data_IF_440846011283
#
_entry.id   IF_440846011283
#
_cell.length_a   1.000
_cell.length_b   1.000
_cell.length_c   1.000
_cell.angle_alpha   90.00
_cell.angle_beta   90.00
_cell.angle_gamma   90.00
#
_symmetry.space_group_name_H-M   'P 1'
#
loop_
_entity.id
_entity.type
_entity.pdbx_description
1 polymer ?
#
# COMPACT_ATOMS: atom_id res chain seq x y z
N UNK A 1 20.31 -23.57 -14.62
CA UNK A 1 19.07 -23.29 -14.79
C UNK A 1 18.35 -22.01 -14.32
N UNK A 2 18.78 -20.67 -14.82
CA UNK A 2 18.12 -19.41 -14.55
C UNK A 2 16.85 -19.41 -15.19
N UNK A 3 16.48 -19.78 -13.94
CA UNK A 3 14.53 -19.38 -14.24
C UNK A 3 13.99 -17.84 -14.00
N UNK A 4 14.05 -17.07 -15.03
CA UNK A 4 12.82 -15.94 -15.45
C UNK A 4 13.16 -14.95 -14.50
N UNK A 5 14.15 -14.23 -14.71
CA UNK A 5 13.71 -12.68 -14.44
C UNK A 5 12.81 -12.18 -15.24
N UNK A 6 11.84 -11.66 -14.63
CA UNK A 6 10.69 -10.37 -14.97
C UNK A 6 9.61 -10.84 -15.53
N UNK A 7 8.99 -11.08 -14.60
CA UNK A 7 7.56 -10.93 -14.54
C UNK A 7 7.07 -9.31 -14.25
N UNK A 8 6.66 -8.23 -14.72
CA UNK A 8 6.54 -6.83 -14.48
C UNK A 8 6.64 -6.65 -12.97
N UNK A 9 7.54 -6.52 -11.96
CA UNK A 9 6.77 -6.02 -10.88
C UNK A 9 5.93 -4.61 -10.84
N UNK A 10 4.86 -4.59 -10.31
CA UNK A 10 4.37 -3.20 -10.04
C UNK A 10 5.63 -2.35 -8.95
N UNK A 11 5.83 -1.29 -10.26
CA UNK A 11 6.84 -0.57 -9.43
C UNK A 11 5.99 0.60 -8.83
N UNK A 12 5.51 0.50 -7.65
CA UNK A 12 5.02 1.43 -6.50
C UNK A 12 5.68 2.46 -6.40
N UNK A 13 5.63 3.91 -7.06
CA UNK A 13 6.03 4.75 -7.10
C UNK A 13 5.69 5.52 -5.84
N UNK A 14 6.67 5.96 -5.02
CA UNK A 14 6.57 7.37 -4.01
C UNK A 14 6.23 8.76 -4.21
N UNK A 15 5.89 10.05 -3.54
CA UNK A 15 5.80 11.04 -3.81
C UNK A 15 7.05 11.65 -4.28
N UNK A 16 7.79 11.23 -4.01
CA UNK A 16 9.76 11.87 -4.56
C UNK A 16 9.86 11.10 -5.59
N UNK A 17 9.03 9.90 -6.64
CA UNK A 17 9.64 9.46 -7.41
C UNK A 17 10.35 8.10 -6.98
N UNK A 18 10.69 8.03 -6.36
CA UNK A 18 11.19 6.92 -5.25
C UNK A 18 10.22 5.54 -5.07
N UNK A 19 11.27 4.47 -5.59
CA UNK A 19 10.91 3.34 -5.34
C UNK A 19 10.38 2.31 -4.70
N UNK A 20 9.10 2.33 -4.09
CA UNK A 20 8.91 1.31 -3.05
C UNK A 20 8.54 -0.22 -2.97
N UNK A 21 9.17 -1.20 -2.14
CA UNK A 21 8.56 -2.38 -2.33
C UNK A 21 7.47 -2.73 -1.40
N UNK A 22 6.83 -3.75 -1.88
CA UNK A 22 5.97 -3.52 -0.88
C UNK A 22 5.56 -4.93 -0.82
N UNK A 23 5.38 -5.55 0.56
CA UNK A 23 5.48 -7.06 1.10
C UNK A 23 4.06 -7.25 2.12
N UNK A 24 3.38 -7.96 2.47
CA UNK A 24 2.35 -8.55 3.01
C UNK A 24 3.08 -9.71 3.97
N UNK A 25 2.89 -9.47 5.33
CA UNK A 25 2.95 -10.79 5.94
C UNK A 25 1.89 -11.22 6.92
N UNK A 26 1.46 -11.89 6.93
CA UNK A 26 0.44 -12.18 8.21
C UNK A 26 1.11 -12.02 9.71
N UNK A 27 0.04 -11.48 10.69
CA UNK A 27 0.65 -11.19 11.55
C UNK A 27 -0.60 -11.67 12.73
N UNK A 28 0.10 -12.76 13.29
CA UNK A 28 -0.35 -13.52 14.25
C UNK A 28 -1.47 -13.14 15.68
N UNK A 29 -2.32 -13.50 16.11
CA UNK A 29 -2.70 -13.15 17.12
C UNK A 29 -1.96 -13.19 18.35
N UNK A 30 -2.15 -11.62 19.45
CA UNK A 30 -1.40 -11.59 20.69
C UNK A 30 -2.14 -10.86 21.36
N UNK A 31 -2.30 -10.91 22.67
CA UNK A 31 -3.07 -10.49 23.99
C UNK A 31 -3.04 -8.96 23.38
N UNK A 32 -2.29 -8.51 22.70
CA UNK A 32 -2.64 -7.24 22.62
C UNK A 32 -3.07 -6.73 21.21
N UNK A 33 -2.79 -7.15 20.06
CA UNK A 33 -3.34 -7.07 18.86
C UNK A 33 -4.24 -8.58 18.61
N UNK A 34 -5.30 -8.29 17.84
CA UNK A 34 -6.12 -9.59 16.70
C UNK A 34 -5.24 -10.04 15.73
N UNK A 35 -5.45 -11.35 15.01
CA UNK A 35 -5.11 -11.99 13.60
C UNK A 35 -5.07 -11.28 12.97
N UNK A 36 -4.20 -10.51 11.90
CA UNK A 36 -4.43 -9.83 11.30
C UNK A 36 -3.48 -10.50 9.93
N UNK A 37 -2.99 -9.31 8.82
CA UNK A 37 -1.80 -9.32 8.67
C UNK A 37 -1.50 -7.57 8.19
N UNK A 38 0.77 -7.57 8.00
CA UNK A 38 0.81 -6.19 8.37
C UNK A 38 1.39 -6.16 6.59
N UNK A 39 1.13 -4.92 5.92
CA UNK A 39 1.27 -3.93 4.89
C UNK A 39 2.46 -3.63 5.31
N UNK A 40 3.92 -4.22 4.62
CA UNK A 40 5.25 -3.31 4.69
C UNK A 40 5.31 -2.52 3.45
N UNK A 41 6.05 -1.50 3.83
CA UNK A 41 6.36 -0.64 2.51
C UNK A 41 8.50 -0.68 2.53
N UNK A 42 9.04 -0.90 1.87
CA UNK A 42 10.13 -0.45 2.00
C UNK A 42 11.28 0.39 1.12
N UNK A 43 11.25 1.30 1.05
CA UNK A 43 11.99 2.19 0.31
C UNK A 43 13.11 2.09 -0.37
N UNK A 44 13.64 1.14 -1.75
CA UNK A 44 14.56 0.54 -2.21
C UNK A 44 15.61 1.59 -2.02
N UNK A 45 15.70 2.92 -2.20
CA UNK A 45 17.38 4.05 -2.00
C UNK A 45 17.25 4.00 -0.66
N UNK A 46 16.22 4.57 -0.23
CA UNK A 46 16.82 5.08 1.39
C UNK A 46 16.36 3.81 2.96
N UNK A 47 16.44 2.38 2.33
CA UNK A 47 15.88 2.18 3.25
C UNK A 47 14.52 2.01 4.11
N UNK A 48 14.15 2.92 4.13
CA UNK A 48 13.14 3.76 5.05
C UNK A 48 11.89 2.60 4.98
N UNK A 49 11.34 2.29 6.46
CA UNK A 49 10.04 1.07 6.46
C UNK A 49 9.11 1.53 7.02
N UNK A 50 7.72 1.17 6.40
CA UNK A 50 6.64 1.84 6.63
C UNK A 50 6.09 0.36 6.76
N UNK A 51 4.90 0.39 7.71
CA UNK A 51 3.92 -0.35 8.13
C UNK A 51 2.38 0.18 8.43
N UNK A 52 1.41 -0.70 7.81
CA UNK A 52 0.14 -0.53 8.23
C UNK A 52 -0.49 -2.22 8.33
N UNK A 53 -0.96 -2.27 9.88
CA UNK A 53 -1.47 -3.69 10.12
C UNK A 53 -3.04 -3.28 9.61
N UNK A 54 -3.41 -5.07 9.07
CA UNK A 54 -4.75 -4.33 8.70
C UNK A 54 -5.63 -6.24 9.18
N UNK A 55 -6.79 -5.84 10.11
CA UNK A 55 -7.18 -6.93 10.38
C UNK A 55 -8.72 -6.72 9.82
N UNK A 56 -9.74 -7.93 10.26
CA UNK A 56 -11.25 -7.97 10.23
C UNK A 56 -11.83 -6.30 10.50
N UNK A 57 -11.30 -6.17 11.54
CA UNK A 57 -11.94 -4.62 12.51
C UNK A 57 -11.76 -3.30 11.77
N UNK A 58 -11.04 -3.01 11.37
CA UNK A 58 -10.39 -1.89 10.68
C UNK A 58 -10.44 -1.73 9.12
N UNK A 59 -10.34 -2.96 8.49
CA UNK A 59 -10.71 -3.08 6.97
C UNK A 59 -11.66 -1.82 6.50
N UNK A 60 -12.56 -1.93 6.95
CA UNK A 60 -13.18 -1.33 6.00
C UNK A 60 -13.77 0.23 6.73
N UNK A 61 -12.75 0.60 8.12
CA UNK A 61 -12.42 1.77 8.23
C UNK A 61 -11.45 2.14 7.55
N UNK A 62 -11.07 1.67 7.05
CA UNK A 62 -9.74 2.19 5.63
C UNK A 62 -10.27 2.53 4.36
N UNK A 63 -11.50 2.26 4.58
CA UNK A 63 -12.68 2.52 3.40
C UNK A 63 -12.11 4.63 3.21
N UNK A 64 -12.18 4.35 1.88
CA UNK A 64 -12.78 6.07 1.05
C UNK A 64 -14.30 5.99 1.26
N UNK A 65 -14.06 7.40 2.32
CA UNK A 65 -15.93 7.89 2.01
C UNK A 65 -16.90 8.49 0.77
N UNK A 66 -15.80 8.56 -0.22
CA UNK A 66 -16.00 8.98 -1.63
C UNK A 66 -16.62 8.05 -2.74
N UNK A 67 -16.91 6.56 -2.31
CA UNK A 67 -17.07 5.38 -3.30
C UNK A 67 -18.24 4.47 -2.27
N UNK A 68 -19.04 4.55 -2.05
CA UNK A 68 -20.06 3.62 -1.52
C UNK A 68 -20.31 2.00 -1.66
N UNK A 69 -19.85 1.93 -2.57
CA UNK A 69 -20.51 0.51 -3.27
C UNK A 69 -20.10 -0.76 -3.14
N UNK A 70 -19.00 -0.86 -2.55
CA UNK A 70 -18.20 -2.75 -2.04
C UNK A 70 -17.71 -2.32 -0.73
N UNK A 71 -18.64 -3.11 -0.20
CA UNK A 71 -18.27 -3.81 1.46
C UNK A 71 -18.02 -4.52 1.71
N UNK A 72 -16.58 -4.99 2.08
CA UNK A 72 -15.97 -6.18 2.11
C UNK A 72 -16.45 -7.16 3.43
N UNK A 73 -17.07 -6.33 4.65
CA UNK A 73 -18.02 -7.29 6.00
C UNK A 73 -16.58 -7.81 6.65
N UNK A 74 -15.74 -7.55 7.04
CA UNK A 74 -14.69 -8.23 7.70
C UNK A 74 -13.42 -8.84 7.19
N UNK A 75 -13.78 -8.98 5.81
CA UNK A 75 -12.75 -9.87 4.74
C UNK A 75 -11.44 -9.62 4.75
N UNK A 76 -10.44 -9.33 5.46
CA UNK A 76 -9.49 -8.53 5.20
C UNK A 76 -8.85 -8.98 4.40
N UNK A 77 -8.89 -10.48 4.16
CA UNK A 77 -7.88 -11.08 3.06
C UNK A 77 -7.92 -11.44 1.92
N UNK A 78 -9.15 -10.70 1.34
CA UNK A 78 -9.54 -10.34 0.11
C UNK A 78 -9.00 -9.07 -0.29
N UNK A 79 -8.96 -8.19 0.31
CA UNK A 79 -8.28 -6.85 0.33
C UNK A 79 -7.24 -6.86 0.32
N UNK A 80 -6.65 -8.07 1.01
CA UNK A 80 -4.71 -7.97 0.47
C UNK A 80 -4.51 -8.94 -0.46
N UNK A 81 -5.78 -10.23 -0.52
CA UNK A 81 -5.26 -10.61 -1.96
C UNK A 81 -5.18 -9.67 -3.25
N UNK A 82 -6.26 -9.02 -3.13
CA UNK A 82 -6.20 -8.36 -4.22
C UNK A 82 -4.76 -7.37 -4.25
N UNK A 83 -4.51 -6.78 -3.14
CA UNK A 83 -3.25 -6.11 -3.63
C UNK A 83 -1.96 -6.64 -3.49
N UNK A 84 -2.09 -8.32 -3.13
CA UNK A 84 -0.78 -8.92 -3.50
C UNK A 84 -1.08 -9.18 -5.21
N UNK A 85 -2.04 -9.26 -5.49
CA UNK A 85 -2.26 -9.69 -7.59
C UNK A 85 -1.95 -8.51 -8.19
N UNK A 86 -2.25 -7.01 -7.69
CA UNK A 86 -1.69 -5.57 -8.34
C UNK A 86 -0.59 -5.93 -8.17
N UNK A 87 0.09 -5.75 -7.23
CA UNK A 87 1.51 -5.98 -6.82
C UNK A 87 2.63 -6.89 -7.31
N UNK A 88 1.44 -8.40 -7.76
CA UNK A 88 2.43 -9.76 -8.67
C UNK A 88 2.20 -8.80 -10.70
N UNK A 89 1.63 -8.02 -10.56
CA UNK A 89 1.16 -7.68 -11.97
C UNK A 89 0.05 -8.30 -12.83
N UNK A 90 -0.23 -9.06 -11.63
CA UNK A 90 -1.75 -10.32 -12.24
C UNK A 90 -2.64 -8.64 -12.28
N UNK A 91 -2.91 -8.34 -11.90
CA UNK A 91 -4.19 -7.09 -12.13
C UNK A 91 -3.71 -5.70 -12.48
N UNK A 92 -3.55 -5.91 -13.92
CA UNK A 92 -3.19 -4.77 -14.39
C UNK A 92 -4.11 -3.29 -13.98
N UNK A 93 -3.14 -1.88 -14.76
CA UNK A 93 -3.91 -0.90 -14.61
C UNK A 93 -4.67 -0.72 -15.84
N UNK A 94 -6.06 0.05 -15.65
CA UNK A 94 -6.12 0.14 -17.16
C UNK A 94 -6.40 0.63 -18.68
N UNK A 95 -5.86 -0.31 -18.86
CA UNK A 95 -5.38 -0.14 -20.22
C UNK A 95 -6.75 0.72 -21.27
N UNK A 96 -7.01 1.69 -21.28
CA UNK A 96 -7.70 2.74 -21.61
C UNK A 96 -8.64 1.53 -22.76
N UNK A 97 -10.32 2.29 -22.69
CA UNK A 97 -11.45 2.21 -23.67
C UNK A 97 -12.35 1.16 -22.62
N UNK A 98 -13.76 1.60 -22.03
CA UNK A 98 -14.75 1.51 -21.98
C UNK A 98 -15.11 0.06 -22.07
N UNK A 99 -14.77 -0.63 -20.77
CA UNK A 99 -15.46 -2.08 -20.56
C UNK A 99 -15.56 -2.16 -19.36
N UNK A 100 -16.64 -1.89 -18.79
CA UNK A 100 -17.10 -1.88 -17.05
C UNK A 100 -17.30 -3.30 -16.36
N UNK A 101 -16.83 -4.41 -17.33
CA UNK A 101 -16.95 -5.57 -17.24
C UNK A 101 -15.34 -6.11 -16.37
N UNK A 102 -14.01 -5.49 -16.86
CA UNK A 102 -12.85 -5.97 -16.61
C UNK A 102 -12.54 -5.98 -15.03
N UNK A 103 -11.84 -6.57 -14.55
CA UNK A 103 -11.54 -6.64 -12.91
C UNK A 103 -10.20 -5.61 -13.27
N UNK A 104 -10.12 -4.82 -11.93
CA UNK A 104 -8.32 -3.77 -12.44
C UNK A 104 -8.27 -3.78 -10.82
N UNK A 105 -6.84 -2.81 -10.64
CA UNK A 105 -6.89 -2.49 -9.79
C UNK A 105 -5.31 -1.52 -9.76
N UNK A 106 -5.27 -0.60 -8.89
CA UNK A 106 -4.30 0.33 -8.99
C UNK A 106 -4.41 1.02 -7.45
N UNK A 107 -2.67 0.67 -7.63
CA UNK A 107 -2.29 1.05 -5.86
C UNK A 107 -1.32 2.55 -6.57
N UNK A 108 -1.55 3.48 -5.37
CA UNK A 108 -0.63 4.83 -4.93
C UNK A 108 -0.14 5.31 -3.82
N UNK A 109 0.71 5.69 -3.69
CA UNK A 109 1.43 6.18 -2.50
C UNK A 109 1.25 7.37 -2.60
N UNK A 110 1.14 8.27 -1.69
CA UNK A 110 0.99 10.00 -1.11
C UNK A 110 1.33 10.04 -0.34
N UNK A 111 2.03 11.10 0.43
CA UNK A 111 2.46 11.73 1.45
C UNK A 111 1.89 12.73 1.89
N UNK A 112 1.07 12.62 2.62
CA UNK A 112 0.02 13.81 3.34
C UNK A 112 0.32 14.83 4.40
N UNK A 113 0.13 15.94 4.57
CA UNK A 113 0.73 16.91 5.49
C UNK A 113 1.95 16.59 5.94
N UNK A 114 2.37 15.71 6.47
CA UNK A 114 3.79 15.18 7.43
C UNK A 114 4.73 14.59 6.54
N UNK A 115 5.88 14.44 6.65
CA UNK A 115 6.84 13.33 6.14
C UNK A 115 6.84 12.43 6.95
N UNK A 116 6.42 12.17 8.10
CA UNK A 116 6.18 10.82 8.71
C UNK A 116 4.72 10.35 8.74
N UNK A 117 4.04 11.06 7.70
CA UNK A 117 2.89 10.39 7.19
C UNK A 117 2.39 9.94 6.31
N UNK A 118 2.18 8.32 5.10
CA UNK A 118 2.58 8.24 4.37
C UNK A 118 1.19 7.44 4.12
N UNK A 119 0.41 7.47 2.75
CA UNK A 119 -0.59 7.00 2.62
C UNK A 119 -1.05 5.77 1.39
N UNK A 120 -0.51 4.70 1.51
CA UNK A 120 -1.11 3.75 0.51
C UNK A 120 -2.47 3.83 0.04
N UNK A 121 -2.84 3.81 -1.31
CA UNK A 121 -4.49 4.05 -1.71
C UNK A 121 -4.11 2.57 -2.55
N UNK A 122 -5.60 1.34 -2.28
CA UNK A 122 -5.81 0.84 -3.58
C UNK A 122 -7.24 1.05 -3.61
N UNK A 123 -7.40 1.53 -5.23
CA UNK A 123 -8.80 1.73 -5.48
C UNK A 123 -8.52 0.21 -6.70
N UNK A 124 -9.52 -0.18 -6.83
CA UNK A 124 -10.17 -1.48 -7.72
C UNK A 124 -11.46 -1.73 -8.14
N UNK A 125 -11.38 -2.35 -9.07
CA UNK A 125 -13.03 -2.88 -9.29
C UNK A 125 -13.27 -4.39 -9.86
N UNK A 126 -14.03 -4.65 -8.83
CA UNK A 126 -14.21 -6.30 -9.12
C UNK A 126 -15.77 -6.72 -9.18
N UNK A 127 -16.23 -7.71 -10.08
CA UNK A 127 -17.66 -7.96 -10.40
C UNK A 127 -18.03 -6.62 -11.11
N UNK A 128 -17.67 -5.46 -11.29
CA UNK A 128 -18.18 -4.77 -11.80
C UNK A 128 -18.63 -3.79 -10.64
N UNK A 129 -18.39 -3.43 -9.45
CA UNK A 129 -18.15 -2.71 -8.23
C UNK A 129 -16.84 -2.28 -7.75
N UNK A 130 -16.96 -1.41 -7.20
CA UNK A 130 -16.22 -0.03 -6.99
C UNK A 130 -15.71 -0.04 -5.65
N UNK A 131 -14.02 -0.14 -5.49
CA UNK A 131 -13.40 -0.43 -4.01
C UNK A 131 -12.77 0.97 -3.93
N UNK A 132 -12.53 0.93 -2.75
CA UNK A 132 -11.24 2.32 -2.47
C UNK A 132 -10.66 2.37 -1.13
N UNK A 133 -9.48 1.40 -0.75
CA UNK A 133 -8.90 1.43 0.56
C UNK A 133 -7.62 2.74 0.93
N UNK A 134 -7.41 2.79 2.27
CA UNK A 134 -6.72 4.32 2.16
C UNK A 134 -5.81 3.60 3.62
N UNK A 135 -4.96 3.15 3.35
CA UNK A 135 -4.14 2.61 4.50
C UNK A 135 -2.72 3.34 5.04
N UNK A 136 -2.87 4.23 6.40
CA UNK A 136 -2.32 5.02 6.46
C UNK A 136 -1.20 4.17 7.39
N UNK A 137 -0.02 4.80 6.85
CA UNK A 137 1.31 3.87 6.77
C UNK A 137 2.28 4.80 8.10
N UNK A 138 2.69 4.19 8.94
CA UNK A 138 3.68 4.42 10.22
C UNK A 138 5.12 4.18 9.79
N UNK A 139 6.01 4.91 9.83
CA UNK A 139 7.33 4.79 9.87
C UNK A 139 8.04 4.25 11.29
N UNK A 140 8.51 2.78 10.90
CA UNK A 140 8.71 2.25 11.61
C UNK A 140 10.29 2.55 12.41
N UNK A 141 11.01 3.16 11.98
CA UNK A 141 11.65 4.10 12.80
C UNK A 141 11.81 5.74 12.28
N UNK A 142 10.97 6.44 13.16
CA UNK A 142 10.66 7.88 12.45
C UNK A 142 12.09 8.72 12.66
N UNK A 143 13.19 8.00 13.36
CA UNK A 143 14.41 8.77 14.21
C UNK A 143 15.40 8.39 12.81
N UNK A 144 15.06 7.43 12.31
CA UNK A 144 16.24 7.60 10.75
C UNK A 144 15.76 7.86 9.78
N UNK A 145 14.37 8.33 9.82
CA UNK A 145 14.02 9.78 9.04
C UNK A 145 14.64 10.84 9.28
N UNK A 146 14.15 11.50 10.76
CA UNK A 146 14.45 12.58 11.00
C UNK A 146 16.28 12.55 11.07
N UNK A 147 17.13 11.69 11.03
CA UNK A 147 18.10 12.26 11.00
C UNK A 147 19.32 12.52 9.49
N UNK A 148 18.52 11.80 8.68
CA UNK A 148 18.54 12.81 7.61
C UNK A 148 18.56 13.72 7.01
N UNK A 149 17.54 14.31 7.59
CA UNK A 149 16.80 15.65 7.54
C UNK A 149 17.83 16.88 8.28
N UNK A 150 18.35 16.21 9.22
CA UNK A 150 19.75 17.39 9.92
C UNK A 150 20.35 17.50 9.15
N UNK A 151 21.19 17.11 8.04
CA UNK A 151 22.37 17.86 7.25
C UNK A 151 22.58 18.96 5.84
N UNK A 152 20.62 19.67 6.08
CA UNK A 152 20.12 20.31 5.50
C UNK A 152 20.48 21.66 6.25
N UNK A 153 20.28 21.74 7.30
CA UNK A 153 20.30 23.26 7.90
C UNK A 153 21.79 23.48 8.92
N UNK A 154 22.69 22.92 8.97
CA UNK A 154 23.82 23.23 8.54
C UNK A 154 24.76 24.28 7.99
N UNK A 155 24.45 24.75 6.77
CA UNK A 155 25.30 25.24 5.87
C UNK A 155 24.14 26.07 5.26
N UNK A 156 23.98 27.66 6.17
CA UNK A 156 23.52 28.88 5.31
C UNK A 156 24.51 29.76 5.99
N UNK A 157 25.40 30.34 4.93
CA UNK A 157 26.51 31.35 5.80
C UNK A 157 26.73 32.16 6.37
#
# INVERSE_FOLDING_TARGET
MEKNALMNRFELRGPNKEIYRCEVKPTPATPAMPAGSTIHLINERTNDKWSCCVTSNNIDAFRSKKIQDLRLGGMHLVVLAILQEVLSGSLGPLTSSYVPTQDWGTLSLKQKHSRYFMKLSLDCQIGGKRGSWCFPMNPEDPGAIQKRELPVRAAAP
#
